data_IF_849315754217
#
_entry.id   IF_849315754217
#
_cell.length_a   1.000
_cell.length_b   1.000
_cell.length_c   1.000
_cell.angle_alpha   90.00
_cell.angle_beta   90.00
_cell.angle_gamma   90.00
#
_symmetry.space_group_name_H-M   'P 1'
#
loop_
_entity.id
_entity.type
_entity.pdbx_description
1 polymer ?
#
# COMPACT_ATOMS: atom_id res chain seq x y z
N UNK A 1 42.29 -78.85 -3.76
CA UNK A 1 41.41 -78.03 -4.44
C UNK A 1 41.27 -76.99 -3.89
N UNK A 2 42.43 -76.62 -3.51
CA UNK A 2 42.77 -75.23 -2.75
C UNK A 2 43.16 -73.97 -3.45
N UNK A 3 42.31 -73.23 -4.12
CA UNK A 3 43.11 -71.70 -4.52
C UNK A 3 42.94 -70.71 -3.15
N UNK A 4 43.60 -70.65 -2.44
CA UNK A 4 43.53 -69.18 -2.25
C UNK A 4 44.32 -68.36 -2.84
N UNK A 5 42.93 -67.61 -3.58
CA UNK A 5 42.97 -66.85 -4.03
C UNK A 5 43.40 -64.99 -2.89
N UNK A 6 44.62 -64.75 -3.00
CA UNK A 6 45.30 -63.71 -2.36
C UNK A 6 46.13 -62.67 -3.26
N UNK A 7 45.36 -62.05 -3.77
CA UNK A 7 45.51 -60.80 -4.92
C UNK A 7 44.47 -59.99 -4.09
N UNK A 8 44.99 -59.18 -2.73
CA UNK A 8 44.22 -57.99 -2.49
C UNK A 8 45.62 -57.46 -1.77
N UNK A 9 46.07 -56.66 -2.06
CA UNK A 9 47.50 -55.48 -1.78
C UNK A 9 47.43 -54.64 -2.71
N UNK A 10 46.67 -53.71 -2.70
CA UNK A 10 47.14 -52.29 -3.11
C UNK A 10 48.50 -52.02 -2.68
N UNK A 11 49.30 -51.69 -3.82
CA UNK A 11 50.63 -51.29 -3.77
C UNK A 11 50.65 -49.54 -2.40
N UNK A 12 51.66 -49.91 -1.77
CA UNK A 12 51.64 -48.62 -1.06
C UNK A 12 51.96 -47.10 -1.49
N UNK A 13 52.26 -47.19 -2.69
CA UNK A 13 52.01 -46.00 -3.99
C UNK A 13 50.73 -45.72 -4.41
N UNK A 14 49.77 -46.43 -4.54
CA UNK A 14 48.23 -46.47 -4.82
C UNK A 14 47.83 -45.93 -3.72
N UNK A 15 47.83 -46.61 -2.59
CA UNK A 15 47.39 -45.69 -1.19
C UNK A 15 48.19 -44.32 -1.24
N UNK A 16 48.65 -44.12 -0.94
CA UNK A 16 49.29 -42.89 -0.94
C UNK A 16 48.84 -42.06 -2.21
N UNK A 17 48.34 -42.41 -3.03
CA UNK A 17 47.99 -41.44 -4.43
C UNK A 17 46.35 -41.02 -4.27
N UNK A 18 45.64 -42.13 -3.51
CA UNK A 18 44.37 -42.06 -2.70
C UNK A 18 44.52 -41.47 -1.44
N UNK A 19 45.19 -41.51 -0.79
CA UNK A 19 45.59 -40.52 0.58
C UNK A 19 45.31 -38.81 -0.15
N UNK A 20 46.54 -38.63 -0.97
CA UNK A 20 46.61 -37.55 -1.22
C UNK A 20 45.46 -36.86 -1.89
N UNK A 21 44.72 -37.89 -2.69
CA UNK A 21 43.82 -37.57 -3.16
C UNK A 21 42.55 -36.97 -2.81
N UNK A 22 42.37 -37.66 -1.30
CA UNK A 22 40.91 -37.23 -0.23
C UNK A 22 41.58 -36.19 0.50
N UNK A 23 42.83 -35.74 0.64
CA UNK A 23 43.47 -34.63 0.94
C UNK A 23 42.56 -33.31 0.57
N UNK A 24 43.20 -33.34 -0.82
CA UNK A 24 42.39 -32.28 -1.72
C UNK A 24 41.50 -32.19 -1.68
N UNK A 25 40.09 -33.56 -1.89
CA UNK A 25 38.99 -33.85 -1.60
C UNK A 25 38.60 -32.41 -0.36
N UNK A 26 38.84 -32.97 0.89
CA UNK A 26 39.28 -32.42 1.68
C UNK A 26 38.74 -30.91 1.96
N UNK A 27 40.54 -30.41 1.23
CA UNK A 27 39.95 -28.73 1.84
C UNK A 27 39.51 -28.71 0.71
N UNK A 28 38.93 -28.57 -0.56
CA UNK A 28 37.89 -28.25 -1.62
C UNK A 28 36.76 -28.25 -1.13
N UNK A 29 36.14 -29.19 -0.23
CA UNK A 29 35.24 -29.25 0.95
C UNK A 29 35.11 -28.54 1.67
N UNK A 30 36.07 -27.94 2.50
CA UNK A 30 36.64 -27.15 3.51
C UNK A 30 36.41 -25.83 3.25
N UNK A 31 36.59 -25.37 2.24
CA UNK A 31 36.51 -24.00 1.32
C UNK A 31 35.18 -23.65 0.60
N UNK A 32 34.29 -24.54 -0.01
CA UNK A 32 32.83 -25.10 0.11
C UNK A 32 32.11 -24.70 0.97
N UNK A 33 32.21 -25.03 2.36
CA UNK A 33 31.44 -25.10 3.40
C UNK A 33 31.92 -23.66 3.86
N UNK A 34 32.73 -23.09 4.26
CA UNK A 34 33.05 -22.02 4.30
C UNK A 34 32.11 -20.58 3.32
N UNK A 35 32.51 -20.75 2.20
CA UNK A 35 31.85 -20.55 1.52
C UNK A 35 29.71 -20.25 1.71
N UNK A 36 29.81 -21.63 2.14
CA UNK A 36 28.12 -21.55 2.43
C UNK A 36 27.95 -21.23 3.15
N UNK A 37 28.69 -20.95 4.08
CA UNK A 37 28.25 -20.02 5.72
C UNK A 37 27.94 -18.69 5.33
N UNK A 38 29.35 -18.62 4.85
CA UNK A 38 28.93 -16.83 4.28
C UNK A 38 27.64 -16.57 3.49
N UNK A 39 27.54 -17.28 2.68
CA UNK A 39 25.72 -17.20 2.02
C UNK A 39 24.62 -17.65 2.13
N UNK A 40 25.10 -18.66 3.72
CA UNK A 40 23.71 -18.58 4.54
C UNK A 40 23.20 -17.30 5.25
N UNK A 41 24.52 -16.84 5.81
CA UNK A 41 24.44 -15.28 6.24
C UNK A 41 24.13 -14.23 6.27
N UNK A 42 24.66 -14.06 4.96
CA UNK A 42 24.26 -13.05 3.86
C UNK A 42 22.88 -12.88 3.78
N UNK A 43 21.72 -14.33 3.17
CA UNK A 43 20.35 -14.35 3.09
C UNK A 43 19.75 -14.34 4.22
N UNK A 44 20.25 -14.71 5.41
CA UNK A 44 19.74 -14.42 6.51
C UNK A 44 19.61 -12.69 6.79
N UNK A 45 20.63 -12.05 6.59
CA UNK A 45 20.48 -10.96 6.55
C UNK A 45 19.58 -10.09 5.99
N UNK A 46 19.71 -10.59 4.51
CA UNK A 46 18.84 -10.04 3.43
C UNK A 46 17.15 -10.24 3.63
N UNK A 47 16.78 -11.27 4.53
CA UNK A 47 15.31 -11.91 4.95
C UNK A 47 14.93 -11.34 5.78
N UNK A 48 15.82 -10.72 6.55
CA UNK A 48 15.76 -9.93 8.05
C UNK A 48 15.13 -8.49 7.31
N UNK A 49 16.25 -7.88 6.37
CA UNK A 49 15.52 -6.47 5.94
C UNK A 49 14.18 -6.73 5.05
N UNK A 50 14.23 -7.86 3.65
CA UNK A 50 12.71 -7.80 3.48
C UNK A 50 11.83 -8.16 4.71
N UNK A 51 11.58 -8.60 5.87
CA UNK A 51 10.89 -8.78 6.95
C UNK A 51 10.46 -7.21 7.80
N UNK A 52 11.79 -6.47 7.36
CA UNK A 52 11.08 -4.98 7.84
C UNK A 52 10.74 -3.94 7.06
N UNK A 53 10.68 -4.27 5.94
CA UNK A 53 10.60 -3.30 4.46
C UNK A 53 8.64 -3.83 4.48
N UNK A 54 8.28 -4.91 4.73
CA UNK A 54 7.04 -5.69 4.56
C UNK A 54 6.44 -4.78 5.77
N UNK A 55 6.72 -4.80 6.84
CA UNK A 55 6.36 -4.07 8.27
C UNK A 55 5.63 -3.08 8.16
N UNK A 56 6.97 -1.72 7.26
CA UNK A 56 6.67 -0.51 6.90
C UNK A 56 5.56 -0.27 6.08
N UNK A 57 5.75 -1.31 4.85
CA UNK A 57 4.76 -1.29 3.94
C UNK A 57 3.44 -1.65 4.45
N UNK A 58 3.08 -2.33 5.23
CA UNK A 58 1.71 -2.78 6.19
C UNK A 58 1.28 -1.47 6.69
N UNK A 59 2.71 -0.98 7.65
CA UNK A 59 2.14 0.18 8.24
C UNK A 59 1.85 1.49 7.25
N UNK A 60 2.22 1.77 6.47
CA UNK A 60 1.52 2.80 5.16
C UNK A 60 0.52 2.58 4.48
N UNK A 61 0.40 1.39 4.42
CA UNK A 61 -0.90 1.15 3.35
C UNK A 61 -2.04 1.26 4.79
N UNK A 62 -2.12 1.03 6.32
CA UNK A 62 -2.80 1.20 7.12
C UNK A 62 -3.42 2.71 7.41
N UNK A 63 -2.24 3.63 7.06
CA UNK A 63 -2.33 5.48 6.82
C UNK A 63 -3.40 5.35 5.90
N UNK A 64 -2.55 5.15 4.60
CA UNK A 64 -3.34 4.94 3.15
C UNK A 64 -4.75 5.05 3.49
N UNK A 65 -5.44 3.77 3.97
CA UNK A 65 -6.80 4.08 3.87
C UNK A 65 -7.16 4.43 5.15
N UNK A 66 -6.77 4.55 6.12
CA UNK A 66 -7.17 5.76 6.76
C UNK A 66 -7.93 6.95 5.94
N UNK A 67 -6.79 7.85 5.50
CA UNK A 67 -6.91 8.85 4.80
C UNK A 67 -7.56 9.14 3.67
N UNK A 68 -7.27 8.12 2.85
CA UNK A 68 -9.02 7.68 2.20
C UNK A 68 -10.09 7.64 2.62
N UNK A 69 -10.76 7.04 3.76
CA UNK A 69 -11.44 7.12 4.46
C UNK A 69 -12.04 8.34 5.03
N UNK A 70 -10.92 9.21 5.32
CA UNK A 70 -11.17 11.00 5.95
C UNK A 70 -11.58 11.75 4.22
N UNK A 71 -10.90 11.24 3.55
CA UNK A 71 -10.90 12.21 2.26
C UNK A 71 -12.53 11.44 1.52
N UNK A 72 -12.68 10.28 1.78
CA UNK A 72 -14.40 10.40 1.05
C UNK A 72 -15.93 10.78 1.76
N UNK A 73 -15.15 10.79 3.09
CA UNK A 73 -16.11 11.36 4.32
C UNK A 73 -16.20 12.71 3.90
N UNK A 74 -14.96 13.26 3.58
CA UNK A 74 -15.00 14.93 3.71
C UNK A 74 -15.40 15.35 2.01
N UNK A 75 -15.49 13.94 0.90
CA UNK A 75 -16.09 14.61 0.00
C UNK A 75 -17.69 13.98 0.14
N UNK A 76 -17.84 13.07 1.17
CA UNK A 76 -19.64 13.34 1.18
C UNK A 76 -20.40 14.70 1.93
N UNK A 77 -19.44 15.24 2.50
CA UNK A 77 -19.79 15.84 2.95
C UNK A 77 -20.15 17.09 2.32
N UNK A 78 -19.12 17.63 2.12
CA UNK A 78 -19.09 18.69 0.72
C UNK A 78 -19.91 18.31 -0.21
N UNK A 79 -20.23 17.33 -0.91
CA UNK A 79 -21.42 16.81 -2.13
C UNK A 79 -22.82 17.32 -1.62
N UNK A 80 -22.75 16.97 0.10
CA UNK A 80 -24.44 17.11 0.92
C UNK A 80 -24.21 18.42 0.88
N UNK A 81 -23.32 19.53 1.32
CA UNK A 81 -23.22 20.97 1.32
C UNK A 81 -23.58 21.34 -0.32
N UNK A 82 -23.35 20.64 -1.26
CA UNK A 82 -23.82 21.26 -2.59
C UNK A 82 -25.13 21.18 -2.94
N UNK A 83 -25.50 20.18 -2.07
CA UNK A 83 -27.03 19.57 -2.32
C UNK A 83 -27.68 20.84 -1.41
N UNK A 84 -27.26 21.52 -0.57
CA UNK A 84 -27.91 22.43 0.16
C UNK A 84 -27.77 23.87 -0.54
N UNK A 85 -26.63 24.43 -1.15
CA UNK A 85 -26.45 25.80 -1.34
C UNK A 85 -26.95 25.99 -2.97
N UNK A 86 -27.08 26.81 -3.36
CA UNK A 86 -27.76 27.45 -4.79
C UNK A 86 -26.87 28.45 -4.90
N UNK A 87 -26.22 28.80 -5.94
CA UNK A 87 -25.55 30.24 -6.58
C UNK A 87 -26.53 30.64 -7.70
N UNK A 88 -27.02 32.29 -7.24
CA UNK A 88 -28.32 32.65 -8.07
C UNK A 88 -26.69 32.96 -8.98
N UNK A 89 -27.85 32.81 -10.37
CA UNK A 89 -27.34 33.11 -11.61
C UNK A 89 -28.45 34.28 -12.57
N UNK A 90 -27.73 34.66 -13.72
CA UNK A 90 -28.39 35.96 -14.18
C UNK A 90 -29.88 35.70 -14.14
N UNK A 91 -30.69 36.36 -14.12
CA UNK A 91 -32.35 36.50 -14.43
C UNK A 91 -33.01 35.24 -13.31
N UNK A 92 -32.21 34.54 -12.59
CA UNK A 92 -32.93 34.06 -11.35
C UNK A 92 -33.61 34.66 -10.54
N UNK A 93 -35.01 34.36 -9.74
CA UNK A 93 -35.82 34.96 -9.32
C UNK A 93 -35.88 34.14 -7.93
N UNK A 94 -36.53 34.41 -6.41
CA UNK A 94 -36.70 33.96 -5.36
C UNK A 94 -38.17 32.34 -5.91
N UNK A 95 -39.03 33.19 -7.16
CA UNK A 95 -39.87 32.29 -7.30
C UNK A 95 -39.22 31.20 -8.41
N UNK A 96 -38.30 31.34 -9.38
CA UNK A 96 -38.23 30.40 -10.52
C UNK A 96 -37.22 29.72 -9.33
N UNK A 97 -36.46 29.88 -8.23
CA UNK A 97 -35.84 29.19 -7.63
C UNK A 97 -36.74 27.91 -6.85
N UNK A 98 -37.12 28.12 -6.02
CA UNK A 98 -38.51 27.90 -5.33
C UNK A 98 -39.25 26.61 -5.75
N UNK A 99 -39.61 26.94 -7.67
CA UNK A 99 -40.04 26.20 -8.24
C UNK A 99 -39.37 25.37 -8.69
N UNK A 100 -37.71 25.51 -8.94
CA UNK A 100 -36.83 24.01 -9.44
C UNK A 100 -36.16 23.49 -8.23
N UNK A 101 -36.68 23.70 -6.98
CA UNK A 101 -36.22 23.10 -5.85
C UNK A 101 -37.49 22.25 -5.00
N UNK A 102 -38.32 22.76 -5.67
CA UNK A 102 -39.89 21.96 -4.79
C UNK A 102 -40.46 22.71 -3.47
N UNK A 103 -39.51 24.17 -3.59
CA UNK A 103 -39.63 24.71 -1.90
C UNK A 103 -40.97 26.09 -2.25
N UNK A 104 -41.66 26.64 -1.61
CA UNK A 104 -41.97 28.06 -1.09
C UNK A 104 -41.20 29.09 -1.28
N UNK A 105 -41.83 30.04 -1.68
CA UNK A 105 -40.59 31.39 -1.55
C UNK A 105 -40.31 31.95 -0.21
N UNK A 106 -41.61 31.56 0.99
CA UNK A 106 -41.31 31.58 2.34
C UNK A 106 -40.19 30.47 2.77
N UNK A 107 -40.51 29.71 2.82
CA UNK A 107 -39.32 28.56 3.26
C UNK A 107 -37.76 28.91 2.58
N UNK A 108 -38.04 29.39 1.29
CA UNK A 108 -36.57 29.94 0.89
C UNK A 108 -35.90 30.92 1.33
N UNK A 109 -37.08 32.05 1.91
CA UNK A 109 -37.22 33.58 2.76
C UNK A 109 -36.38 33.03 4.69
N UNK A 110 -37.01 32.03 4.66
CA UNK A 110 -36.62 31.43 6.31
C UNK A 110 -35.71 30.36 6.06
N UNK A 111 -34.86 29.91 5.49
CA UNK A 111 -33.65 29.31 5.15
C UNK A 111 -32.55 30.39 5.09
N UNK A 112 -33.16 31.44 4.49
CA UNK A 112 -32.27 32.44 4.54
C UNK A 112 -32.38 34.37 4.97
N UNK A 113 -32.34 34.45 5.92
CA UNK A 113 -32.86 35.27 6.71
C UNK A 113 -32.10 36.53 6.87
N UNK A 114 -30.69 36.35 6.01
CA UNK A 114 -30.05 37.84 5.06
C UNK A 114 -30.46 38.35 4.26
N UNK A 115 -31.57 37.77 3.49
CA UNK A 115 -32.20 38.81 2.42
C UNK A 115 -33.53 39.39 2.75
N UNK A 116 -32.44 40.57 3.12
CA UNK A 116 -34.09 41.86 3.96
C UNK A 116 -34.96 42.07 2.55
N UNK A 117 -34.51 41.96 1.37
CA UNK A 117 -35.21 42.18 0.20
C UNK A 117 -35.62 41.58 -1.01
N UNK A 118 -36.98 40.54 -0.86
CA UNK A 118 -37.26 39.29 -1.53
C UNK A 118 -36.59 39.79 -3.54
N UNK A 119 -37.01 41.21 -3.86
CA UNK A 119 -36.57 41.62 -4.82
C UNK A 119 -35.09 42.09 -5.36
N UNK A 120 -34.18 41.75 -4.42
CA UNK A 120 -32.98 41.96 -4.78
C UNK A 120 -32.15 40.74 -4.64
N UNK A 121 -31.86 40.25 -5.83
CA UNK A 121 -30.84 38.94 -5.49
C UNK A 121 -29.51 39.37 -6.10
N UNK A 122 -28.38 39.53 -5.55
CA UNK A 122 -27.07 39.66 -6.16
C UNK A 122 -26.74 38.05 -6.93
N UNK A 123 -26.21 38.36 -8.43
CA UNK A 123 -25.43 37.23 -9.20
C UNK A 123 -24.46 36.91 -8.62
N UNK A 124 -23.92 35.43 -8.65
CA UNK A 124 -22.83 34.83 -7.72
C UNK A 124 -23.29 34.55 -6.07
N UNK A 125 -24.56 35.50 -5.76
CA UNK A 125 -24.89 35.15 -3.88
C UNK A 125 -25.16 33.61 -4.03
N UNK A 126 -24.29 32.75 -2.69
CA UNK A 126 -24.74 31.38 -2.38
C UNK A 126 -26.69 31.87 -1.56
N UNK A 127 -27.21 30.84 -1.84
CA UNK A 127 -28.22 30.70 -0.71
C UNK A 127 -28.96 28.79 -0.32
N UNK A 128 -29.04 29.15 0.99
CA UNK A 128 -29.46 28.13 1.40
C UNK A 128 -30.96 27.43 0.84
N UNK A 129 -31.06 26.21 0.15
CA UNK A 129 -32.18 25.47 -0.26
C UNK A 129 -32.68 24.66 0.80
N UNK A 130 -31.79 23.88 1.52
CA UNK A 130 -32.57 22.36 2.29
C UNK A 130 -32.12 22.84 3.65
#
# INVERSE_FOLDING_TARGET
>A
MSSLVLTGCASNDELIGQQKQHAEQINTLESTVSTLESRVTTLESELQAQKETDKDIYQEVNKLNTEQGKLKQQAQQQVEQADKFYTIKQDDTLYSISVEFGLTVDELLQLNPKIENPRRLLIGQIINIK
#
